data_IF_775831574677
#
_entry.id   IF_775831574677
#
_cell.length_a   1.000
_cell.length_b   1.000
_cell.length_c   1.000
_cell.angle_alpha   90.00
_cell.angle_beta   90.00
_cell.angle_gamma   90.00
#
_symmetry.space_group_name_H-M   'P 1'
#
loop_
_entity.id
_entity.type
_entity.pdbx_description
1 polymer ?
#
# COMPACT_ATOMS: atom_id res chain seq x y z
N UNK A 1 -2.42 -11.67 0.18
CA UNK A 1 -3.37 -10.40 0.67
C UNK A 1 -3.30 -10.01 -0.58
N UNK A 2 -4.31 -8.49 -1.14
CA UNK A 2 -3.94 -7.46 -2.14
C UNK A 2 -2.83 -6.54 -1.62
N UNK A 3 -1.62 -7.07 -1.86
CA UNK A 3 -1.03 -5.84 -1.90
C UNK A 3 -0.88 -5.27 -3.03
N UNK A 4 -0.80 -3.48 -2.91
CA UNK A 4 -0.48 -2.26 -3.48
C UNK A 4 0.73 -1.79 -4.07
N UNK A 5 1.76 -2.04 -2.93
CA UNK A 5 3.05 -1.61 -3.06
C UNK A 5 3.67 -1.61 -1.82
N UNK A 6 5.32 -1.63 -1.88
CA UNK A 6 6.46 -1.87 -0.90
C UNK A 6 6.97 -0.24 -0.80
N UNK A 7 7.02 0.34 0.43
CA UNK A 7 7.78 1.78 0.61
C UNK A 7 9.02 0.48 1.20
N UNK A 8 10.04 0.21 0.78
CA UNK A 8 10.68 -0.52 1.52
C UNK A 8 12.01 0.40 2.84
N UNK A 9 12.26 1.69 2.43
CA UNK A 9 12.46 2.24 4.08
C UNK A 9 11.62 3.27 3.73
N UNK A 10 10.85 3.09 5.45
CA UNK A 10 10.39 4.49 5.72
C UNK A 10 10.99 4.72 7.46
N UNK A 11 11.20 6.23 7.27
CA UNK A 11 11.43 6.57 8.85
C UNK A 11 10.20 7.47 9.58
N UNK A 12 9.56 7.41 8.73
CA UNK A 12 8.13 8.47 9.46
C UNK A 12 7.14 7.85 9.97
N UNK A 13 6.59 6.68 9.44
CA UNK A 13 5.53 5.92 10.12
C UNK A 13 5.93 5.34 11.20
N UNK A 14 7.14 4.93 11.64
CA UNK A 14 7.46 4.08 12.57
C UNK A 14 8.82 4.85 13.50
N UNK A 15 8.62 5.82 13.64
CA UNK A 15 9.83 7.16 14.45
C UNK A 15 10.59 5.99 15.31
N UNK A 16 11.78 6.36 15.12
CA UNK A 16 13.36 6.04 16.23
C UNK A 16 13.40 4.38 15.67
N UNK A 17 12.86 3.93 14.40
CA UNK A 17 13.80 3.09 14.19
C UNK A 17 13.09 2.84 12.29
N UNK A 18 14.26 2.18 11.80
CA UNK A 18 14.05 1.80 10.31
C UNK A 18 13.35 0.81 9.97
N UNK A 19 12.25 1.11 9.11
CA UNK A 19 11.11 0.29 8.99
C UNK A 19 10.89 -0.29 7.46
N UNK A 20 9.64 -0.96 6.99
CA UNK A 20 9.23 -0.88 5.55
C UNK A 20 7.89 -0.55 6.03
N UNK A 21 7.13 0.18 4.74
CA UNK A 21 5.56 0.05 4.83
C UNK A 21 4.62 -0.66 3.43
N UNK A 22 3.80 -1.39 3.69
CA UNK A 22 3.33 -2.54 2.97
C UNK A 22 1.87 -1.57 2.73
N UNK A 23 1.67 -1.18 1.62
CA UNK A 23 0.66 -0.90 1.86
C UNK A 23 -0.71 -1.96 0.87
N UNK A 24 -1.88 -2.16 1.60
CA UNK A 24 -2.49 -2.90 1.05
C UNK A 24 -3.95 -2.40 0.20
N UNK A 25 -4.37 -2.92 -0.80
CA UNK A 25 -6.23 -2.45 -1.67
C UNK A 25 -7.25 -2.78 -1.20
N UNK A 26 -7.42 -1.82 -1.05
CA UNK A 26 -9.18 -1.45 -0.29
C UNK A 26 -9.60 -0.71 0.79
N UNK A 27 -9.83 0.34 0.93
CA UNK A 27 -10.62 0.96 1.77
C UNK A 27 -11.99 1.77 1.93
N UNK A 28 -12.75 1.61 2.88
CA UNK A 28 -14.46 1.53 2.88
C UNK A 28 -14.81 3.09 3.14
N UNK A 29 -13.38 4.08 3.22
CA UNK A 29 -14.16 5.35 3.18
C UNK A 29 -13.23 6.10 2.00
N UNK A 30 -14.63 7.05 1.66
CA UNK A 30 -14.18 8.00 0.66
C UNK A 30 -14.09 9.39 0.88
N UNK A 31 -12.99 9.07 1.94
CA UNK A 31 -12.33 10.76 2.33
C UNK A 31 -11.76 11.59 1.77
N UNK A 32 -12.95 12.94 1.94
CA UNK A 32 -12.21 13.99 0.70
C UNK A 32 -11.02 14.48 0.60
N UNK A 33 -10.27 14.56 1.85
CA UNK A 33 -8.80 14.40 1.91
C UNK A 33 -7.55 13.16 1.87
N UNK A 34 -8.77 12.13 1.45
CA UNK A 34 -7.37 10.86 1.25
C UNK A 34 -6.38 11.19 0.30
N UNK A 35 -5.04 10.77 0.95
CA UNK A 35 -4.01 11.00 0.55
C UNK A 35 -3.58 10.06 -0.85
N UNK A 36 -3.97 8.79 -0.51
CA UNK A 36 -4.21 7.61 -1.21
C UNK A 36 -5.31 7.36 -2.03
N UNK A 37 -6.14 8.10 -2.54
CA UNK A 37 -7.57 8.18 -3.48
C UNK A 37 -7.52 6.75 -4.12
N UNK A 38 -6.13 6.14 -4.72
CA UNK A 38 -6.31 4.70 -5.93
C UNK A 38 -5.90 3.68 -5.00
N UNK A 39 -6.13 3.54 -3.46
CA UNK A 39 -6.37 2.20 -2.38
C UNK A 39 -7.93 2.29 -2.37
N UNK A 40 -8.76 3.78 -2.30
CA UNK A 40 -10.19 3.58 -1.97
C UNK A 40 -10.96 2.99 -2.96
N UNK A 41 -11.81 1.59 -2.40
CA UNK A 41 -12.95 0.83 -3.29
C UNK A 41 -12.23 0.23 -3.62
N UNK A 42 -13.04 -0.88 -4.32
CA UNK A 42 -12.02 -1.85 -5.52
C UNK A 42 -12.17 -1.52 -6.77
N UNK A 43 -11.75 0.38 -6.94
CA UNK A 43 -11.46 0.99 -8.08
C UNK A 43 -10.82 0.52 -8.75
N UNK A 44 -9.86 -0.15 -8.59
CA UNK A 44 -8.18 -0.25 -9.50
C UNK A 44 -8.42 -1.82 -10.29
N UNK A 45 -8.99 -1.42 -10.94
CA UNK A 45 -8.86 -3.21 -12.33
C UNK A 45 -8.19 -4.26 -11.57
N UNK A 46 -8.41 -5.28 -11.59
CA UNK A 46 -7.50 -6.35 -10.83
C UNK A 46 -6.29 -6.32 -11.93
N UNK A 47 -5.24 -6.07 -11.89
CA UNK A 47 -3.91 -5.84 -12.72
C UNK A 47 -3.33 -4.56 -12.08
N UNK A 48 -3.87 -3.74 -12.08
CA UNK A 48 -2.84 -1.85 -12.09
C UNK A 48 -2.15 -1.80 -10.39
N UNK A 49 -1.15 -2.13 -10.74
CA UNK A 49 -0.64 -1.10 -9.08
C UNK A 49 -0.64 -2.48 -8.23
N UNK A 50 -0.79 -3.77 -8.18
CA UNK A 50 -0.57 -4.92 -7.20
C UNK A 50 0.79 -5.59 -7.32
N UNK A 51 1.11 -5.74 -6.29
CA UNK A 51 2.69 -6.34 -6.39
C UNK A 51 2.35 -8.34 -6.31
N UNK A 52 3.04 -9.03 -6.53
CA UNK A 52 3.12 -10.31 -6.43
C UNK A 52 3.48 -10.34 -4.85
N UNK A 53 2.93 -11.75 -4.19
CA UNK A 53 3.66 -12.32 -2.66
C UNK A 53 5.44 -12.53 -3.14
N UNK A 54 5.45 -13.44 -4.26
CA UNK A 54 6.80 -13.87 -4.45
C UNK A 54 7.63 -12.33 -4.74
N UNK A 55 7.24 -11.03 -5.15
CA UNK A 55 8.09 -9.99 -5.09
C UNK A 55 7.77 -9.43 -3.22
N UNK A 56 6.84 -9.15 -2.72
CA UNK A 56 7.06 -8.68 -1.56
C UNK A 56 8.43 -9.54 -0.23
N UNK A 57 8.38 -10.90 -0.88
CA UNK A 57 9.30 -11.51 -0.05
C UNK A 57 10.83 -11.80 -0.76
N UNK A 58 10.83 -11.41 -1.64
CA UNK A 58 12.27 -10.83 -2.35
C UNK A 58 12.55 -9.77 -2.11
N UNK A 59 12.47 -9.15 -1.37
CA UNK A 59 12.64 -8.07 -0.53
C UNK A 59 13.22 -8.41 0.80
#
# INVERSE_FOLDING_TARGET
>A
MRFSGLQKSDLINYPSLIACSLWLKGCNLACPYCHNPLLVGDVLRQGEGSIGEDEFFDF
#
